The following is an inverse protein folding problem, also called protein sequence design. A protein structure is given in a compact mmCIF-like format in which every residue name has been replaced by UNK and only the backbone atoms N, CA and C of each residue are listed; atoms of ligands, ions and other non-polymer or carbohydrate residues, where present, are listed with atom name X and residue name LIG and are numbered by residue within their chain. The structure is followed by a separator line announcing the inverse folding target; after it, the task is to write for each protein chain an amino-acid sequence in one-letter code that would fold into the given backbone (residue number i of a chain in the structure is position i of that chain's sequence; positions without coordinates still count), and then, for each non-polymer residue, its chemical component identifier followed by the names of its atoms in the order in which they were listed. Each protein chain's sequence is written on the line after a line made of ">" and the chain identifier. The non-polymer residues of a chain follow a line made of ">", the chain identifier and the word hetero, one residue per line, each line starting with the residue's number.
data_IF_370804632880
#
_entry.id   IF_370804632880
#
_cell.length_a   1.000
_cell.length_b   1.000
_cell.length_c   1.000
_cell.angle_alpha   90.00
_cell.angle_beta   90.00
_cell.angle_gamma   90.00
#
_symmetry.space_group_name_H-M   'P 1'
#
loop_
_entity.id
_entity.type
_entity.pdbx_description
1 polymer ?
#
# COMPACT_ATOMS: atom_id res chain seq x y z
N UNK A 1 -9.74 -38.63 3.98
CA UNK A 1 -10.24 -38.17 5.59
C UNK A 1 -8.95 -37.95 6.05
N UNK A 2 -9.05 -36.75 6.14
CA UNK A 2 -9.29 -35.37 6.01
C UNK A 2 -8.14 -34.43 5.18
N UNK A 3 -8.74 -33.70 4.12
CA UNK A 3 -7.12 -32.92 3.65
C UNK A 3 -8.40 -31.36 4.14
N UNK A 4 -7.92 -31.00 5.48
CA UNK A 4 -8.22 -29.24 6.19
C UNK A 4 -7.93 -28.70 5.85
N UNK A 5 -7.15 -28.35 4.43
CA UNK A 5 -6.93 -26.79 3.82
C UNK A 5 -7.58 -25.34 3.76
N UNK A 6 -8.13 -25.40 5.19
CA UNK A 6 -9.03 -24.18 5.72
C UNK A 6 -7.86 -23.00 5.75
N UNK A 7 -7.38 -22.59 4.54
CA UNK A 7 -6.43 -21.45 4.60
C UNK A 7 -7.71 -20.14 5.30
N UNK A 8 -7.23 -20.14 6.51
CA UNK A 8 -8.02 -18.60 6.85
C UNK A 8 -6.98 -17.07 6.40
N UNK A 9 -6.76 -17.18 4.92
CA UNK A 9 -5.84 -16.16 4.15
C UNK A 9 -6.72 -14.89 4.37
N UNK A 10 -7.38 -14.18 4.85
CA UNK A 10 -7.49 -13.04 5.33
C UNK A 10 -7.33 -11.90 5.64
N UNK A 11 -6.16 -12.16 6.96
CA UNK A 11 -5.52 -11.47 7.42
C UNK A 11 -3.97 -11.47 7.25
N UNK A 12 -3.15 -10.81 5.52
CA UNK A 12 -2.21 -10.98 5.58
C UNK A 12 -1.54 -9.39 6.27
N UNK A 13 -1.17 -9.98 7.85
CA UNK A 13 -0.68 -8.58 8.51
C UNK A 13 0.93 -7.88 7.70
N UNK A 14 1.40 -8.26 6.59
CA UNK A 14 2.14 -7.49 5.80
C UNK A 14 1.16 -6.61 4.76
N UNK A 15 -0.23 -6.55 5.02
CA UNK A 15 -0.83 -5.43 4.25
C UNK A 15 -0.70 -4.27 4.62
N UNK A 16 -0.57 -2.86 4.10
CA UNK A 16 -0.99 -1.93 4.95
C UNK A 16 -1.52 -1.20 3.62
N UNK A 17 -2.51 0.11 4.31
CA UNK A 17 -3.06 1.02 3.69
C UNK A 17 -2.22 2.43 3.95
N UNK A 18 -2.41 3.01 2.65
CA UNK A 18 -0.95 4.22 3.22
C UNK A 18 -1.89 5.52 2.04
N UNK A 19 -1.01 6.52 2.14
CA UNK A 19 -0.75 7.82 1.74
C UNK A 19 0.63 8.08 1.41
N UNK A 20 1.20 8.14 0.26
CA UNK A 20 2.37 8.17 -0.15
C UNK A 20 2.64 9.87 -1.12
N UNK A 21 3.91 10.82 -0.49
CA UNK A 21 3.81 11.49 -1.31
C UNK A 21 5.47 11.32 -1.61
N UNK A 22 6.16 11.34 -3.20
CA UNK A 22 7.26 10.96 -3.19
C UNK A 22 7.71 12.62 -4.10
N UNK A 23 9.22 12.33 -4.02
CA UNK A 23 9.43 14.29 -4.20
C UNK A 23 11.22 13.71 -4.41
N UNK A 24 11.65 14.28 -5.51
CA UNK A 24 12.51 14.16 -6.37
C UNK A 24 13.83 15.33 -5.13
N UNK A 25 14.96 15.25 -5.65
CA UNK A 25 16.13 16.26 -4.46
C UNK A 25 15.34 17.73 -5.08
N UNK A 26 15.35 18.30 -5.59
CA UNK A 26 14.70 19.48 -6.52
C UNK A 26 13.76 19.68 -5.13
N UNK A 27 12.70 18.67 -4.85
CA UNK A 27 11.41 19.44 -4.15
C UNK A 27 10.36 18.85 -5.66
N UNK A 28 10.73 18.41 -6.79
CA UNK A 28 9.41 18.45 -7.08
C UNK A 28 8.71 17.10 -7.19
N UNK A 29 7.94 16.81 -7.35
CA UNK A 29 6.56 15.77 -6.73
C UNK A 29 6.75 15.09 -8.06
N UNK A 30 7.47 13.63 -8.09
CA UNK A 30 6.93 12.78 -8.68
C UNK A 30 5.26 11.85 -8.39
N UNK A 31 5.08 11.74 -7.35
CA UNK A 31 3.68 11.20 -6.65
C UNK A 31 3.27 11.70 -5.19
N UNK A 32 1.99 12.07 -5.49
CA UNK A 32 1.17 12.08 -4.40
C UNK A 32 -0.41 11.92 -4.67
N UNK A 33 -0.26 10.44 -3.74
CA UNK A 33 -1.83 9.55 -3.94
C UNK A 33 -2.79 10.07 -2.67
N UNK A 34 -2.44 11.69 -2.60
CA UNK A 34 -3.47 12.10 -1.73
C UNK A 34 -4.15 13.22 -2.51
N UNK A 35 -3.17 13.76 -3.30
CA UNK A 35 -3.89 14.33 -4.76
C UNK A 35 -4.74 14.06 -5.39
N UNK A 36 -4.18 12.90 -5.50
CA UNK A 36 -5.04 11.77 -6.65
C UNK A 36 -6.21 11.07 -6.02
N UNK A 37 -6.71 11.45 -4.53
CA UNK A 37 -7.52 10.81 -4.20
C UNK A 37 -7.85 9.51 -3.66
N UNK A 38 -6.68 8.84 -4.02
CA UNK A 38 -7.17 7.22 -3.26
C UNK A 38 -5.61 6.83 -2.77
N UNK A 39 -5.80 5.98 -1.48
CA UNK A 39 -5.01 5.54 -1.14
C UNK A 39 -4.04 4.01 -1.83
N UNK A 40 -3.02 3.61 -1.50
CA UNK A 40 -2.52 2.45 -2.31
C UNK A 40 -2.71 1.54 -1.09
N UNK A 41 -2.89 0.42 -1.21
CA UNK A 41 -2.91 -1.01 -0.48
C UNK A 41 -1.41 -1.90 -0.97
N UNK A 42 -0.73 -1.93 -0.14
CA UNK A 42 0.58 -2.32 -0.24
C UNK A 42 1.25 -3.62 0.45
N UNK A 43 2.09 -4.42 0.00
CA UNK A 43 2.34 -5.83 1.28
C UNK A 43 3.54 -5.41 1.03
N UNK A 44 3.62 -5.72 2.32
CA UNK A 44 5.10 -5.34 3.07
C UNK A 44 5.47 -7.20 2.49
N UNK A 45 7.22 -6.86 2.39
CA UNK A 45 7.70 -8.27 2.47
C UNK A 45 7.71 -9.01 0.88
N UNK A 46 7.11 -8.44 0.22
CA UNK A 46 7.25 -8.99 -1.50
C UNK A 46 8.13 -8.03 -2.33
N UNK A 47 9.10 -8.30 -2.73
CA UNK A 47 10.34 -7.60 -3.71
C UNK A 47 9.27 -7.72 -5.10
N UNK A 48 8.43 -8.29 -5.49
CA UNK A 48 7.58 -8.04 -6.36
C UNK A 48 6.77 -7.29 -5.47
N UNK A 49 6.91 -5.89 -5.03
CA UNK A 49 6.23 -5.00 -4.26
C UNK A 49 4.53 -4.98 -5.12
N UNK A 50 3.35 -5.97 -5.00
CA UNK A 50 2.41 -5.77 -5.91
C UNK A 50 1.42 -4.57 -5.46
N UNK A 51 1.19 -3.60 -5.79
CA UNK A 51 0.30 -2.61 -5.67
C UNK A 51 -0.79 -3.31 -5.69
N UNK A 52 -1.83 -4.35 -5.02
CA UNK A 52 -2.95 -5.06 -4.75
C UNK A 52 -4.09 -4.31 -5.68
N UNK A 53 -3.74 -2.49 -5.66
CA UNK A 53 -5.45 -2.47 -6.22
C UNK A 53 -4.86 -1.20 -7.16
N UNK A 54 -3.77 -1.01 -7.98
CA UNK A 54 -3.14 0.26 -8.95
C UNK A 54 -3.03 -1.03 -10.17
N UNK A 55 -3.80 -2.17 -10.86
CA UNK A 55 -3.27 -2.86 -12.05
C UNK A 55 -4.60 -3.22 -12.58
N UNK A 56 -5.36 -2.42 -13.18
CA UNK A 56 -6.11 -3.01 -14.01
C UNK A 56 -4.77 -3.22 -15.26
N UNK A 57 -4.70 -4.05 -15.86
CA UNK A 57 -3.69 -5.05 -16.63
C UNK A 57 -3.11 -5.86 -16.22
N UNK A 58 -2.83 -7.49 -16.39
CA UNK A 58 -2.13 -8.54 -15.81
C UNK A 58 -0.75 -8.46 -17.20
N UNK A 59 0.53 -7.07 -16.63
CA UNK A 59 1.85 -7.20 -17.04
C UNK A 59 2.64 -6.69 -15.62
N UNK A 60 3.16 -7.90 -14.79
CA UNK A 60 4.21 -7.71 -14.14
C UNK A 60 5.24 -6.38 -14.95
N UNK A 61 5.11 -5.05 -14.05
CA UNK A 61 6.18 -4.24 -14.26
C UNK A 61 7.29 -4.73 -13.46
N UNK A 62 8.19 -4.26 -14.22
CA UNK A 62 10.05 -4.93 -13.57
C UNK A 62 10.26 -4.38 -12.20
N UNK A 63 9.42 -3.13 -12.43
CA UNK A 63 9.86 -1.72 -11.01
C UNK A 63 8.12 -1.36 -10.77
N UNK A 64 8.04 -1.79 -9.60
CA UNK A 64 7.20 -1.12 -8.59
C UNK A 64 7.02 0.69 -8.27
N UNK A 65 5.61 1.36 -8.86
CA UNK A 65 5.59 2.74 -8.60
C UNK A 65 6.63 2.84 -6.79
N UNK A 66 6.34 2.13 -6.43
CA UNK A 66 6.60 1.69 -4.53
C UNK A 66 8.18 1.67 -4.45
N UNK A 67 9.16 1.73 -4.45
CA UNK A 67 10.16 0.92 -3.82
C UNK A 67 10.55 0.37 -2.80
N UNK A 68 11.62 -0.52 -2.59
CA UNK A 68 12.42 -1.10 -1.50
C UNK A 68 12.16 -0.19 -0.63
N UNK A 69 13.01 0.98 -0.39
CA UNK A 69 13.04 1.97 0.39
C UNK A 69 12.14 2.53 1.52
N UNK A 70 10.72 2.35 0.65
CA UNK A 70 9.31 2.74 1.64
C UNK A 70 9.09 1.68 2.14
N UNK A 71 9.34 0.12 2.09
CA UNK A 71 9.40 -0.78 2.55
C UNK A 71 10.51 -0.97 3.85
N UNK A 72 11.36 -0.57 3.51
CA UNK A 72 12.51 -0.53 4.84
C UNK A 72 11.92 0.65 5.58
N UNK A 73 11.61 1.54 4.90
CA UNK A 73 11.17 2.98 5.99
C UNK A 73 9.93 2.63 7.05
N UNK A 74 9.19 1.40 6.19
CA UNK A 74 7.81 1.25 7.26
C UNK A 74 7.66 0.33 8.26
N UNK A 75 9.04 -0.82 7.92
CA UNK A 75 9.51 -1.88 8.78
C UNK A 75 10.63 -1.67 9.96
N UNK A 76 11.03 -0.26 9.55
CA UNK A 76 12.57 0.59 10.20
C UNK A 76 14.01 -0.83 9.89
N UNK A 77 14.16 -1.42 9.01
CA UNK A 77 15.05 -2.65 8.84
C UNK A 77 16.54 -2.41 8.66
N UNK A 78 16.59 -0.96 8.32
CA UNK A 78 17.65 0.13 9.14
C UNK A 78 18.96 0.91 7.25
N UNK A 79 18.07 0.68 6.27
CA UNK A 79 18.96 1.18 5.41
C UNK A 79 18.38 2.60 4.93
N UNK A 80 17.02 3.18 4.54
CA UNK A 80 16.66 4.12 4.69
C UNK A 80 16.84 5.24 5.66
N UNK A 81 17.36 6.24 5.33
CA UNK A 81 17.96 7.66 6.16
C UNK A 81 16.82 8.55 6.89
N UNK A 82 16.44 8.23 7.93
CA UNK A 82 15.21 9.19 8.42
C UNK A 82 15.68 10.98 8.91
N UNK A 83 15.07 11.82 8.24
CA UNK A 83 15.26 12.81 8.61
C UNK A 83 16.82 13.64 8.36
N UNK A 84 17.69 12.54 7.59
CA UNK A 84 19.30 13.19 7.69
C UNK A 84 19.80 12.42 8.62
N UNK A 85 19.37 11.86 9.87
CA UNK A 85 20.11 10.82 10.09
C UNK A 85 19.92 9.05 10.16
N UNK A 86 21.41 9.01 10.27
CA UNK A 86 21.56 6.67 10.64
C UNK A 86 21.41 6.37 11.85
N UNK A 87 20.41 5.51 12.10
CA UNK A 87 20.21 5.31 13.30
C UNK A 87 18.54 3.92 13.57
N UNK A 88 19.07 3.38 14.27
CA UNK A 88 17.67 2.75 15.05
C UNK A 88 16.28 3.54 14.80
N UNK A 89 15.57 3.17 13.47
CA UNK A 89 14.31 3.84 13.97
C UNK A 89 12.84 2.34 14.28
N UNK A 90 12.19 2.60 15.28
CA UNK A 90 10.99 1.91 15.62
C UNK A 90 10.05 2.04 13.94
N UNK A 91 9.37 0.43 14.09
CA UNK A 91 8.71 0.11 12.87
C UNK A 91 7.67 1.59 12.69
N UNK A 92 6.61 1.74 11.49
CA UNK A 92 5.57 2.52 11.41
C UNK A 92 4.77 2.39 12.38
N UNK A 93 4.32 3.04 13.42
CA UNK A 93 2.63 2.46 13.89
C UNK A 93 1.63 3.08 12.93
N UNK A 94 0.51 2.58 12.89
CA UNK A 94 -0.58 2.89 12.17
C UNK A 94 -1.41 3.93 12.53
N UNK A 95 -1.61 5.00 11.73
CA UNK A 95 -1.84 6.10 11.74
C UNK A 95 -0.70 7.05 11.93
N UNK A 96 0.22 6.94 11.49
CA UNK A 96 1.84 7.23 11.67
C UNK A 96 2.37 7.99 10.33
N UNK A 97 2.37 9.00 10.39
CA UNK A 97 3.08 9.75 9.41
C UNK A 97 4.56 9.94 9.54
N UNK A 98 5.64 9.78 8.60
CA UNK A 98 6.84 9.47 8.27
C UNK A 98 7.17 10.31 6.80
N UNK A 99 8.63 11.37 7.45
CA UNK A 99 9.69 11.15 5.75
C UNK A 99 10.51 10.59 6.15
N UNK A 100 11.19 9.81 5.32
CA UNK A 100 12.29 9.22 5.10
C UNK A 100 12.92 9.62 3.81
N UNK A 101 13.87 9.73 3.64
CA UNK A 101 15.34 9.82 2.45
C UNK A 101 15.42 8.35 2.18
N UNK A 102 15.02 8.24 0.61
CA UNK A 102 15.15 6.87 0.40
C UNK A 102 16.67 6.78 -0.93
N UNK A 103 17.80 6.44 -0.57
CA UNK A 103 18.60 6.30 -1.23
C UNK A 103 18.62 5.81 -2.51
N UNK A 104 19.38 6.12 -3.67
CA UNK A 104 19.42 5.45 -4.80
C UNK A 104 19.13 3.97 -4.95
N UNK A 105 20.12 3.05 -4.64
CA UNK A 105 19.92 1.74 -4.02
C UNK A 105 18.65 1.07 -3.92
N UNK A 106 17.91 1.83 -2.66
CA UNK A 106 16.44 1.31 -2.12
C UNK A 106 15.10 2.35 -3.13
N UNK A 107 16.03 3.33 -4.01
CA UNK A 107 14.79 3.76 -5.18
C UNK A 107 14.80 3.22 -6.13
N UNK A 108 15.46 3.99 -7.29
CA UNK A 108 15.60 3.22 -8.85
C UNK A 108 16.61 2.95 -9.54
N UNK A 109 17.47 3.27 -8.45
CA UNK A 109 19.14 2.65 -8.98
C UNK A 109 19.89 3.37 -9.69
N UNK A 110 20.60 2.47 -10.61
CA UNK A 110 21.47 3.13 -11.41
C UNK A 110 20.98 3.85 -12.50
N UNK A 111 19.61 2.71 -13.19
CA UNK A 111 19.19 2.86 -14.41
C UNK A 111 18.01 4.41 -13.82
N UNK A 112 17.77 4.46 -13.06
CA UNK A 112 16.63 5.37 -12.93
C UNK A 112 15.38 5.31 -13.24
N UNK A 113 14.57 5.64 -13.94
CA UNK A 113 13.42 6.13 -14.15
C UNK A 113 13.41 6.67 -15.82
N UNK A 114 12.84 5.73 -16.93
CA UNK A 114 13.07 6.92 -18.13
C UNK A 114 11.92 7.65 -18.12
N UNK A 115 11.44 8.57 -19.21
CA UNK A 115 9.76 9.09 -19.32
C UNK A 115 8.67 8.27 -19.76
N UNK A 116 8.86 6.91 -20.43
CA UNK A 116 8.10 5.66 -21.02
C UNK A 116 7.48 5.11 -19.71
N UNK A 117 8.87 4.66 -18.66
CA UNK A 117 8.44 3.74 -17.69
C UNK A 117 7.79 4.92 -16.88
N UNK A 118 8.18 5.85 -15.90
CA UNK A 118 7.46 7.02 -15.75
C UNK A 118 6.01 7.15 -15.99
N UNK A 119 5.74 6.57 -17.29
CA UNK A 119 4.12 6.88 -17.92
C UNK A 119 3.66 5.66 -17.27
N UNK A 120 4.35 4.17 -17.67
CA UNK A 120 4.04 3.24 -17.18
C UNK A 120 3.45 2.91 -15.50
N UNK A 121 4.54 3.82 -14.54
CA UNK A 121 4.20 3.50 -13.71
C UNK A 121 3.70 4.60 -12.50
N UNK A 122 3.00 5.46 -13.51
CA UNK A 122 1.80 6.47 -13.05
C UNK A 122 2.91 7.49 -12.21
N UNK A 123 4.15 7.70 -12.49
CA UNK A 123 4.50 9.15 -12.30
C UNK A 123 5.08 10.28 -12.67
N UNK A 124 4.62 11.81 -12.26
CA UNK A 124 4.51 12.32 -13.35
C UNK A 124 6.21 13.05 -13.77
N UNK A 125 6.87 12.63 -13.72
CA UNK A 125 8.14 12.81 -14.51
C UNK A 125 8.72 11.87 -14.40
N UNK A 126 9.95 10.99 -15.24
CA UNK A 126 11.04 10.73 -15.51
C UNK A 126 11.92 10.85 -13.57
N UNK A 127 12.75 9.85 -13.43
CA UNK A 127 13.73 10.19 -12.34
C UNK A 127 15.24 9.78 -13.04
N UNK A 128 15.86 10.53 -12.86
CA UNK A 128 17.41 10.61 -13.37
C UNK A 128 18.13 9.05 -12.31
N UNK A 129 19.33 9.18 -13.17
CA UNK A 129 20.21 7.59 -12.38
C UNK A 129 20.66 8.31 -11.79
N UNK A 130 20.32 7.03 -10.17
CA UNK A 130 21.14 7.83 -8.73
C UNK A 130 20.58 8.63 -8.35
N UNK A 131 18.88 8.66 -8.82
CA UNK A 131 18.32 9.74 -8.36
C UNK A 131 18.29 9.53 -6.43
N UNK A 132 18.30 10.31 -5.44
CA UNK A 132 17.76 10.20 -4.12
C UNK A 132 16.84 10.74 -3.82
N UNK A 133 15.39 9.95 -3.29
CA UNK A 133 14.20 10.28 -3.24
C UNK A 133 13.73 10.45 -1.83
N UNK A 134 12.86 11.27 -1.61
CA UNK A 134 12.24 12.01 -0.07
C UNK A 134 10.68 11.11 -0.48
N UNK A 135 10.10 10.79 0.55
CA UNK A 135 8.96 10.45 0.80
C UNK A 135 8.53 10.59 2.07
N UNK A 136 7.01 11.57 1.80
CA UNK A 136 6.12 11.35 2.90
C UNK A 136 5.01 10.48 2.95
N UNK A 137 5.18 9.22 4.21
CA UNK A 137 4.42 7.94 4.26
C UNK A 137 3.65 7.90 5.48
N UNK A 138 2.07 7.97 4.94
CA UNK A 138 0.99 8.17 6.07
C UNK A 138 0.52 6.52 6.09
N UNK A 139 0.69 5.68 7.66
CA UNK A 139 -0.13 4.60 7.70
C UNK A 139 -1.61 5.00 8.33
N UNK A 140 -2.82 4.32 7.25
CA UNK A 140 -3.86 4.40 7.88
C UNK A 140 -4.22 3.44 8.68
N UNK A 141 -5.01 4.22 10.25
CA UNK A 141 -5.50 3.17 10.97
C UNK A 141 -6.45 1.93 11.00
N UNK A 142 -6.21 1.22 11.23
CA UNK A 142 -7.50 -0.32 10.38
C UNK A 142 -7.77 -0.57 11.92
N UNK A 143 -8.87 -0.54 11.69
CA UNK A 143 -10.05 -1.50 12.63
C UNK A 143 -9.93 -2.80 12.62
N UNK A 144 -9.80 -3.98 13.54
CA UNK A 144 -9.96 -5.34 13.50
C UNK A 144 -10.83 -5.61 12.92
N UNK A 145 -11.60 -4.91 13.37
CA UNK A 145 -13.14 -5.44 12.80
C UNK A 145 -13.31 -5.52 11.30
N UNK A 146 -13.93 -6.18 10.22
CA UNK A 146 -14.14 -6.84 9.33
C UNK A 146 -15.36 -6.15 8.64
N UNK A 147 -14.48 -5.63 7.37
CA UNK A 147 -16.18 -4.97 6.79
C UNK A 147 -16.34 -5.35 5.72
N UNK A 148 -17.37 -6.07 5.38
CA UNK A 148 -18.31 -6.89 4.51
C UNK A 148 -18.29 -5.72 3.27
N UNK A 149 -17.51 -5.96 2.01
CA UNK A 149 -18.21 -4.80 1.07
C UNK A 149 -19.24 -5.92 0.14
N UNK A 150 -20.48 -5.05 -0.08
CA UNK A 150 -21.46 -5.72 -0.87
C UNK A 150 -22.66 -6.55 -0.35
N UNK A 151 -22.45 -6.97 1.11
CA UNK A 151 -23.65 -7.56 1.41
C UNK A 151 -24.57 -5.69 1.49
N UNK A 152 -25.79 -5.72 0.79
CA UNK A 152 -27.03 -5.07 0.86
C UNK A 152 -27.34 -5.18 2.13
N UNK A 153 -27.97 -3.89 2.96
CA UNK A 153 -27.99 -3.86 4.21
C UNK A 153 -29.80 -4.42 4.79
N UNK A 154 -29.79 -4.93 3.79
CA UNK A 154 -31.16 -6.03 4.00
C UNK A 154 -31.09 -7.06 4.18
N UNK A 155 -30.33 -7.75 4.37
CA UNK A 155 -30.67 -9.37 5.00
C UNK A 155 -31.50 -9.23 6.30
N UNK A 156 -32.64 -9.12 6.24
CA UNK A 156 -33.61 -9.29 6.80
C UNK A 156 -34.89 -9.76 6.90
N UNK A 157 -34.70 -10.75 5.96
CA UNK A 157 -35.95 -11.47 5.03
C UNK A 157 -34.73 -13.16 5.35
N UNK A 158 -35.60 -13.99 6.62
CA UNK A 158 -35.23 -15.38 6.53
C UNK A 158 -35.88 -15.95 5.38
N UNK A 159 -35.35 -16.41 4.28
CA UNK A 159 -35.85 -17.74 3.60
C UNK A 159 -34.48 -18.52 2.83
N UNK A 160 -34.74 -19.84 3.66
CA UNK A 160 -33.83 -20.97 3.15
C UNK A 160 -34.36 -21.65 2.13
N UNK A 161 -33.25 -22.18 1.02
CA UNK A 161 -33.73 -22.72 -0.26
C UNK A 161 -33.87 -22.35 -1.58
N UNK A 162 -32.51 -22.33 -2.21
CA UNK A 162 -32.03 -23.00 -3.26
C UNK A 162 -31.31 -22.52 -3.87
N UNK A 163 -30.06 -23.84 -4.05
CA UNK A 163 -29.20 -23.54 -4.98
C UNK A 163 -27.95 -22.28 -5.43
N UNK A 164 -27.50 -21.75 -4.35
CA UNK A 164 -26.38 -20.79 -4.65
C UNK A 164 -25.16 -21.45 -5.40
N UNK A 165 -24.99 -21.41 -6.71
CA UNK A 165 -23.82 -20.95 -7.18
C UNK A 165 -22.88 -20.41 -6.58
N UNK A 166 -21.76 -20.46 -6.33
CA UNK A 166 -20.48 -19.95 -5.35
C UNK A 166 -20.79 -18.58 -5.39
N UNK A 167 -21.59 -17.83 -4.49
CA UNK A 167 -21.24 -16.38 -4.45
C UNK A 167 -19.35 -16.22 -3.53
N UNK A 168 -19.03 -15.62 -4.86
CA UNK A 168 -17.51 -15.61 -4.66
C UNK A 168 -18.19 -14.53 -3.18
N UNK A 169 -17.09 -15.02 -1.74
CA UNK A 169 -17.25 -14.65 -0.98
C UNK A 169 -16.75 -13.03 -0.47
N UNK A 170 -17.75 -11.93 -0.61
CA UNK A 170 -17.60 -10.81 -0.50
C UNK A 170 -16.05 -10.83 0.11
N UNK A 171 -15.54 -9.69 -0.53
CA UNK A 171 -13.91 -9.55 0.26
C UNK A 171 -14.58 -9.13 1.13
N UNK A 172 -13.66 -9.61 2.36
CA UNK A 172 -13.46 -9.05 3.91
C UNK A 172 -12.10 -8.00 3.62
N UNK A 173 -12.59 -6.75 4.10
CA UNK A 173 -11.19 -6.36 4.16
C UNK A 173 -11.03 -5.14 5.96
N UNK A 174 -9.78 -5.44 6.20
CA UNK A 174 -9.99 -4.38 7.69
C UNK A 174 -10.04 -2.65 7.09
N UNK A 175 -11.29 -2.16 7.54
CA UNK A 175 -11.68 -0.90 7.96
C UNK A 175 -10.42 -0.20 8.01
N UNK A 176 -9.79 0.43 7.36
CA UNK A 176 -8.89 1.34 7.72
C UNK A 176 -8.57 2.70 7.30
N UNK A 177 -8.86 3.84 8.12
CA UNK A 177 -9.26 4.64 7.83
C UNK A 177 -8.17 6.32 8.71
N UNK A 178 -7.91 7.48 8.25
CA UNK A 178 -7.04 8.28 8.41
C UNK A 178 -7.25 8.80 10.20
N UNK A 179 -6.44 9.14 11.15
CA UNK A 179 -6.38 9.29 12.14
C UNK A 179 -7.29 9.82 12.83
N UNK A 180 -7.89 11.05 11.84
CA UNK A 180 -9.13 11.99 12.53
C UNK A 180 -9.95 11.11 12.33
N UNK A 181 -10.04 10.06 11.62
CA UNK A 181 -11.51 9.61 11.48
C UNK A 181 -11.63 7.61 12.51
N UNK A 182 -10.48 7.70 13.12
CA UNK A 182 -10.74 6.08 14.24
C UNK A 182 -11.69 6.63 15.20
N UNK A 183 -12.21 5.62 15.63
CA UNK A 183 -12.53 4.94 15.06
C UNK A 183 -13.21 4.74 13.49
N UNK A 184 -13.15 3.97 12.78
CA UNK A 184 -13.33 3.74 11.06
C UNK A 184 -14.87 3.61 11.46
N UNK A 185 -15.30 5.13 10.99
CA UNK A 185 -17.09 4.95 11.22
C UNK A 185 -17.35 4.05 9.75
N UNK A 186 -18.28 3.07 9.77
CA UNK A 186 -18.90 2.55 8.40
C UNK A 186 -19.58 4.01 8.17
N UNK A 187 -19.33 4.04 6.45
CA UNK A 187 -20.04 4.74 5.48
C UNK A 187 -21.57 4.14 5.74
N UNK A 188 -22.72 5.04 6.05
CA UNK A 188 -24.22 4.65 5.86
C UNK A 188 -24.48 4.18 4.54
#
# INVERSE_FOLDING_TARGET
>A
DDNDSNSNDDDDPNVVLMHLRALKRDGSILLDTRQEGRPVLFRLGSIAAEELYYINEGKALSKGRIPLGVQDAILAQGTASWEGGYGKADAMRYGGLRMVVVPPELAYGTNGVSRYEAYKLGLKAPVARNELLRYEIELFRCNDDRVTYGADANANDANTDTNAAAAAAAPKARACCLDEFYPCQKMP
#
